data_IF_816381133295
#
_entry.id   IF_816381133295
#
_cell.length_a   1.000
_cell.length_b   1.000
_cell.length_c   1.000
_cell.angle_alpha   90.00
_cell.angle_beta   90.00
_cell.angle_gamma   90.00
#
_symmetry.space_group_name_H-M   'P 1'
#
loop_
_entity.id
_entity.type
_entity.pdbx_description
1 polymer ?
#
# COMPACT_ATOMS: atom_id res chain seq x y z
N UNK A 1 44.49 34.03 -8.43
CA UNK A 1 43.73 33.37 -9.05
C UNK A 1 42.88 31.76 -8.73
N UNK A 2 41.72 31.78 -8.21
CA UNK A 2 40.99 31.09 -7.80
C UNK A 2 39.97 30.13 -8.73
N UNK A 3 39.76 29.28 -8.93
CA UNK A 3 39.36 28.14 -10.24
C UNK A 3 37.94 28.23 -9.61
N UNK A 4 36.67 28.53 -11.02
CA UNK A 4 35.59 28.56 -10.13
C UNK A 4 34.55 27.50 -10.82
N UNK A 5 34.00 26.66 -9.81
CA UNK A 5 32.52 26.18 -10.40
C UNK A 5 32.97 24.38 -10.47
N UNK A 6 32.95 23.68 -9.42
CA UNK A 6 32.90 22.25 -8.92
C UNK A 6 31.78 22.46 -7.79
N UNK A 7 30.49 22.85 -7.57
CA UNK A 7 29.76 22.75 -7.21
C UNK A 7 27.80 22.89 -8.02
N UNK A 8 27.35 21.79 -7.99
CA UNK A 8 26.51 21.77 -8.10
C UNK A 8 25.93 20.39 -9.49
N UNK A 9 26.82 19.39 -9.20
CA UNK A 9 26.04 18.30 -10.07
C UNK A 9 26.32 16.98 -9.21
N UNK A 10 25.44 16.43 -8.08
CA UNK A 10 25.82 15.10 -7.63
C UNK A 10 24.82 14.73 -9.17
N UNK A 11 25.32 13.80 -9.74
CA UNK A 11 25.12 13.14 -10.85
C UNK A 11 23.50 12.35 -10.68
N UNK A 12 22.57 12.46 -11.39
CA UNK A 12 21.28 12.09 -11.09
C UNK A 12 21.15 10.96 -10.97
N UNK A 13 22.41 10.04 -11.20
CA UNK A 13 22.71 8.46 -10.71
C UNK A 13 23.07 8.42 -9.32
N UNK A 14 23.53 9.48 -8.40
CA UNK A 14 23.78 9.34 -6.99
C UNK A 14 22.57 9.46 -6.12
N UNK A 15 22.10 10.49 -6.74
CA UNK A 15 20.37 10.85 -6.17
C UNK A 15 19.36 9.74 -6.73
N UNK A 16 19.49 9.03 -7.71
CA UNK A 16 18.65 7.84 -7.83
C UNK A 16 19.34 6.69 -6.99
N UNK A 17 20.68 6.66 -6.87
CA UNK A 17 21.03 4.98 -6.08
C UNK A 17 20.88 5.46 -4.72
N UNK A 18 20.97 6.87 -3.86
CA UNK A 18 20.31 6.83 -2.42
C UNK A 18 19.29 6.80 -2.27
N UNK A 19 17.93 7.83 -2.99
CA UNK A 19 16.66 7.84 -2.75
C UNK A 19 16.19 6.18 -3.24
N UNK A 20 17.01 5.47 -3.68
CA UNK A 20 17.31 3.88 -3.72
C UNK A 20 17.51 3.05 -2.63
N UNK A 21 18.12 3.39 -2.09
CA UNK A 21 18.65 2.86 -0.60
C UNK A 21 18.10 2.76 0.34
N UNK A 22 17.62 4.06 0.19
CA UNK A 22 16.51 4.03 1.62
C UNK A 22 15.12 3.97 1.38
N UNK A 23 14.67 3.95 -0.14
CA UNK A 23 12.90 3.51 -0.14
C UNK A 23 12.53 2.29 -0.27
N UNK A 24 13.64 1.15 0.04
CA UNK A 24 13.58 -0.64 0.70
C UNK A 24 12.72 -0.28 2.13
N UNK A 25 13.70 0.00 3.21
CA UNK A 25 13.35 0.54 4.95
C UNK A 25 12.03 1.17 4.94
N UNK A 26 11.97 2.31 3.98
CA UNK A 26 10.88 3.45 4.14
C UNK A 26 9.45 2.34 3.62
N UNK A 27 9.38 1.59 2.49
CA UNK A 27 8.42 0.83 2.01
C UNK A 27 7.86 -0.51 3.21
N UNK A 28 9.39 -0.89 3.77
CA UNK A 28 9.01 -1.75 4.55
C UNK A 28 8.19 -1.25 6.22
N UNK A 29 8.14 -0.09 6.47
CA UNK A 29 7.83 0.74 7.51
C UNK A 29 6.56 1.16 7.43
N UNK A 30 6.66 1.64 5.84
CA UNK A 30 5.37 2.62 5.64
C UNK A 30 3.88 1.01 5.43
N UNK A 31 4.95 0.07 4.66
CA UNK A 31 3.34 -1.21 4.85
C UNK A 31 3.15 -1.58 6.05
N UNK A 32 4.23 -1.71 6.95
CA UNK A 32 4.03 -2.62 8.33
C UNK A 32 2.79 -1.22 9.07
N UNK A 33 3.27 -0.16 9.02
CA UNK A 33 2.37 0.76 9.76
C UNK A 33 0.93 1.01 8.79
N UNK A 34 0.70 1.08 7.52
CA UNK A 34 -0.72 0.20 6.61
C UNK A 34 -1.23 -0.58 7.33
N UNK A 35 -0.45 -1.96 8.01
CA UNK A 35 -1.19 -2.91 8.82
C UNK A 35 -1.62 -2.51 9.76
N UNK A 36 -0.51 -2.01 10.62
CA UNK A 36 -1.31 -1.61 11.86
C UNK A 36 -2.60 -0.63 12.03
N UNK A 37 -2.31 0.21 11.50
CA UNK A 37 -3.72 1.50 10.99
C UNK A 37 -4.94 0.20 10.55
N UNK A 38 -4.87 -0.36 9.50
CA UNK A 38 -5.83 -0.89 9.26
C UNK A 38 -6.38 -2.29 9.78
N UNK A 39 -5.17 -3.27 11.15
CA UNK A 39 -5.66 -3.43 12.28
C UNK A 39 -6.58 -2.72 13.23
N UNK A 40 -6.20 -1.49 13.74
CA UNK A 40 -6.87 -0.58 14.24
C UNK A 40 -8.37 -0.42 14.07
N UNK A 41 -8.33 0.03 12.49
CA UNK A 41 -9.37 0.70 11.57
C UNK A 41 -10.50 -0.49 12.10
N UNK A 42 -10.12 -1.66 11.84
CA UNK A 42 -11.17 -2.82 11.85
C UNK A 42 -11.71 -2.96 13.34
N UNK A 43 -10.62 -2.96 13.93
CA UNK A 43 -10.77 -2.89 15.84
C UNK A 43 -11.76 -1.92 16.47
N UNK A 44 -11.48 -0.71 15.28
CA UNK A 44 -12.22 0.49 15.94
C UNK A 44 -13.84 0.38 15.65
N UNK A 45 -13.93 0.01 14.83
CA UNK A 45 -14.95 -0.49 13.53
C UNK A 45 -16.37 -1.94 14.28
N UNK A 46 -15.41 -2.64 14.73
CA UNK A 46 -16.24 -3.48 15.75
C UNK A 46 -16.38 -3.08 16.78
N UNK A 47 -15.49 -2.13 17.45
CA UNK A 47 -16.12 -1.18 18.67
C UNK A 47 -17.47 -0.49 18.64
N UNK A 48 -18.00 -0.28 17.33
CA UNK A 48 -18.47 1.47 17.30
C UNK A 48 -17.91 2.50 17.55
N UNK A 49 -16.90 2.53 17.49
CA UNK A 49 -15.96 3.98 17.86
C UNK A 49 -15.72 4.45 16.45
N UNK A 50 -17.00 5.35 16.13
CA UNK A 50 -17.00 5.78 14.94
C UNK A 50 -16.64 6.86 14.46
N UNK A 51 -15.56 7.73 15.08
CA UNK A 51 -14.65 8.99 14.70
C UNK A 51 -13.43 8.31 14.73
N UNK A 52 -13.35 7.37 15.68
CA UNK A 52 -11.55 6.66 15.63
C UNK A 52 -11.76 6.24 14.26
N UNK A 53 -12.22 5.31 13.94
CA UNK A 53 -12.83 4.48 12.45
C UNK A 53 -12.65 5.17 11.57
N UNK A 54 -13.18 6.31 11.68
CA UNK A 54 -13.23 7.28 10.49
C UNK A 54 -11.43 7.89 10.22
N UNK A 55 -11.10 8.15 11.03
CA UNK A 55 -9.73 9.10 11.57
C UNK A 55 -8.73 7.56 11.27
N UNK A 56 -9.14 6.51 11.46
CA UNK A 56 -7.61 5.34 11.26
C UNK A 56 -7.67 4.60 9.99
N UNK A 57 -9.31 4.75 9.32
CA UNK A 57 -9.22 4.48 7.85
C UNK A 57 -8.66 5.86 7.27
N UNK A 58 -9.41 7.07 7.21
CA UNK A 58 -8.30 7.84 6.24
C UNK A 58 -6.53 7.76 6.53
N UNK A 59 -6.18 7.54 7.76
CA UNK A 59 -4.59 7.29 8.16
C UNK A 59 -4.03 6.04 6.52
N UNK A 60 -4.50 5.35 7.19
CA UNK A 60 -4.69 3.84 6.33
C UNK A 60 -4.67 3.83 4.98
N UNK A 61 -5.67 4.79 4.36
CA UNK A 61 -5.48 4.77 3.32
C UNK A 61 -4.22 5.92 2.22
N UNK A 62 -4.21 6.92 3.13
CA UNK A 62 -3.05 7.78 3.13
C UNK A 62 -1.56 6.75 2.97
N UNK A 63 -1.20 6.16 3.72
CA UNK A 63 -0.50 4.57 3.87
C UNK A 63 -0.57 4.01 2.71
N UNK A 64 -1.30 3.66 2.26
CA UNK A 64 -1.59 2.49 1.57
C UNK A 64 -1.34 3.62 0.43
N UNK A 65 -1.36 4.39 -0.32
CA UNK A 65 -1.42 5.23 -1.47
C UNK A 65 0.19 5.44 -1.51
N UNK A 66 0.83 5.66 -0.33
CA UNK A 66 2.41 5.70 0.03
C UNK A 66 3.06 4.79 0.05
N UNK A 67 2.33 3.23 -0.16
CA UNK A 67 3.03 1.88 0.25
C UNK A 67 3.18 1.32 -1.29
N UNK A 68 2.27 2.09 -2.20
CA UNK A 68 2.09 1.43 -3.74
C UNK A 68 3.04 2.20 -4.30
N UNK A 69 3.21 3.92 -4.31
CA UNK A 69 4.09 4.69 -5.01
C UNK A 69 5.56 4.52 -4.27
N UNK A 70 6.07 3.73 -3.31
CA UNK A 70 7.31 3.27 -2.63
C UNK A 70 7.18 1.71 -3.05
N UNK A 71 5.91 0.80 -3.23
CA UNK A 71 6.31 -0.53 -4.18
C UNK A 71 6.97 -0.55 -5.48
N UNK A 72 6.56 0.63 -6.51
CA UNK A 72 6.64 0.73 -7.73
C UNK A 72 8.03 1.43 -7.51
N UNK A 73 8.31 2.12 -6.80
CA UNK A 73 9.99 2.79 -6.99
C UNK A 73 10.86 1.76 -6.84
N UNK A 74 10.60 1.05 -5.24
CA UNK A 74 11.27 0.00 -5.20
C UNK A 74 11.19 -1.57 -6.27
N UNK A 75 10.30 -1.50 -6.84
CA UNK A 75 10.10 -2.70 -7.72
C UNK A 75 10.81 -2.92 -9.15
N UNK A 76 10.75 -0.91 -9.53
CA UNK A 76 12.09 -0.56 -11.01
C UNK A 76 13.36 -1.15 -11.00
N UNK A 77 13.93 -2.11 -9.61
CA UNK A 77 15.46 -2.20 -9.34
C UNK A 77 15.52 -3.86 -9.63
N UNK A 78 14.22 -4.18 -10.13
CA UNK A 78 14.05 -5.95 -10.22
C UNK A 78 13.33 -6.05 -11.87
N UNK A 79 13.88 -7.16 -12.30
CA UNK A 79 13.03 -7.81 -13.49
C UNK A 79 12.38 -9.41 -12.79
N UNK A 80 11.16 -9.32 -13.26
CA UNK A 80 9.89 -9.86 -12.56
C UNK A 80 9.77 -11.13 -13.42
N UNK A 81 9.53 -12.50 -12.61
CA UNK A 81 8.98 -13.18 -13.58
C UNK A 81 7.09 -12.91 -13.67
N UNK A 82 6.89 -12.91 -15.24
CA UNK A 82 5.71 -12.50 -15.47
C UNK A 82 4.47 -12.86 -14.69
N UNK A 83 4.54 -13.68 -14.71
CA UNK A 83 3.46 -15.37 -14.50
C UNK A 83 3.47 -14.68 -12.53
N UNK A 84 4.04 -14.21 -12.25
CA UNK A 84 4.00 -14.14 -10.75
C UNK A 84 3.48 -13.00 -10.37
N UNK A 85 4.65 -11.90 -11.49
CA UNK A 85 3.92 -10.21 -10.97
C UNK A 85 2.12 -10.25 -11.76
N UNK A 86 2.03 -10.61 -12.63
CA UNK A 86 0.47 -11.26 -12.98
C UNK A 86 -0.31 -11.83 -11.94
N UNK A 87 0.07 -12.44 -11.41
CA UNK A 87 -1.06 -12.89 -10.01
C UNK A 87 -0.92 -11.84 -8.88
N UNK A 88 0.44 -11.25 -8.60
CA UNK A 88 0.35 -9.70 -7.50
C UNK A 88 -1.02 -9.26 -8.03
N UNK A 89 -0.53 -8.39 -9.43
CA UNK A 89 -1.34 -7.43 -9.61
C UNK A 89 -2.67 -8.42 -9.67
N UNK A 90 -3.22 -8.75 -10.14
CA UNK A 90 -4.49 -9.80 -10.09
C UNK A 90 -4.90 -9.76 -8.81
N UNK A 91 -4.51 -10.02 -7.58
CA UNK A 91 -4.68 -9.88 -6.29
C UNK A 91 -5.14 -8.81 -5.85
N UNK A 92 -4.03 -7.66 -6.18
CA UNK A 92 -4.10 -5.95 -6.28
C UNK A 92 -5.25 -5.10 -6.97
N UNK A 93 -5.34 -5.72 -7.74
CA UNK A 93 -6.33 -4.54 -8.61
C UNK A 93 -8.12 -5.43 -8.15
N UNK A 94 -8.12 -6.71 -7.61
CA UNK A 94 -9.61 -6.99 -7.32
C UNK A 94 -9.54 -7.02 -5.77
N UNK A 95 -8.56 -6.36 -5.02
CA UNK A 95 -8.66 -5.48 -3.67
C UNK A 95 -8.82 -4.05 -3.90
N UNK A 96 -8.43 -3.20 -4.81
CA UNK A 96 -8.48 -1.82 -5.04
C UNK A 96 -10.24 -2.11 -6.04
N UNK A 97 -10.55 -2.82 -6.59
CA UNK A 97 -11.88 -2.88 -6.84
C UNK A 97 -12.83 -2.89 -5.69
N UNK A 98 -12.41 -3.43 -4.90
CA UNK A 98 -13.54 -4.02 -3.33
C UNK A 98 -13.06 -2.43 -2.54
N UNK A 99 -12.73 -1.48 -3.07
CA UNK A 99 -12.51 -0.27 -2.65
C UNK A 99 -13.60 1.00 -2.32
N UNK A 100 -14.08 1.14 -3.69
CA UNK A 100 -15.65 1.25 -4.02
C UNK A 100 -16.69 0.82 -3.00
N UNK A 101 -17.31 -0.64 -3.08
CA UNK A 101 -17.98 -1.17 -2.47
C UNK A 101 -17.91 -0.91 -0.69
N UNK A 102 -16.67 -0.51 -0.61
CA UNK A 102 -16.36 -0.34 1.44
C UNK A 102 -16.77 1.02 1.80
N UNK A 103 -16.61 1.84 0.51
CA UNK A 103 -16.52 3.46 0.49
C UNK A 103 -18.50 3.51 0.56
N UNK A 104 -18.86 3.05 -0.50
CA UNK A 104 -20.35 3.13 -0.63
C UNK A 104 -20.69 2.25 0.71
N UNK A 105 -21.00 1.21 1.11
CA UNK A 105 -21.41 0.48 1.95
C UNK A 105 -21.35 1.00 3.55
N UNK A 106 -19.95 1.84 3.83
CA UNK A 106 -19.77 2.13 4.62
C UNK A 106 -19.79 3.42 4.95
N UNK A 107 -20.81 4.66 4.26
CA UNK A 107 -21.55 5.36 3.90
C UNK A 107 -22.94 5.21 4.01
N UNK A 108 -23.33 4.39 3.45
CA UNK A 108 -24.46 3.99 3.65
C UNK A 108 -24.87 3.34 5.01
N UNK A 109 -23.92 2.56 6.04
CA UNK A 109 -24.03 2.32 7.05
C UNK A 109 -24.07 3.99 7.80
N UNK A 110 -23.43 5.10 7.92
CA UNK A 110 -23.30 5.90 8.40
C UNK A 110 -24.69 6.52 8.14
N UNK A 111 -25.27 6.44 7.14
CA UNK A 111 -26.73 7.28 6.56
C UNK A 111 -27.66 5.94 7.16
N UNK A 112 -27.95 4.73 7.61
CA UNK A 112 -28.76 3.86 8.31
C UNK A 112 -29.18 3.41 7.22
N UNK A 113 -28.72 3.34 5.99
CA UNK A 113 -29.50 2.40 4.92
C UNK A 113 -28.74 1.34 4.20
N UNK A 114 -27.78 0.87 4.83
CA UNK A 114 -26.72 -0.25 4.58
C UNK A 114 -26.69 -1.35 5.91
N UNK A 115 -26.66 -2.63 5.78
CA UNK A 115 -26.64 -3.18 6.92
C UNK A 115 -25.02 -3.68 7.46
N UNK A 116 -24.69 -3.71 8.46
CA UNK A 116 -23.32 -3.74 9.21
C UNK A 116 -22.69 -5.36 8.04
N UNK A 117 -23.56 -6.48 8.36
CA UNK A 117 -22.89 -7.53 7.52
C UNK A 117 -22.56 -7.22 5.58
N UNK A 118 -23.07 -6.49 5.17
CA UNK A 118 -22.60 -6.04 3.77
C UNK A 118 -21.49 -5.42 3.81
N UNK A 119 -21.01 -4.48 4.47
CA UNK A 119 -20.09 -3.84 4.52
C UNK A 119 -18.81 -4.50 5.09
N UNK A 120 -19.30 -5.37 6.29
CA UNK A 120 -18.53 -6.27 6.45
C UNK A 120 -17.75 -7.44 5.77
N UNK A 121 -18.79 -7.84 4.30
CA UNK A 121 -18.44 -8.64 3.84
C UNK A 121 -17.57 -8.20 2.41
N UNK A 122 -17.71 -6.34 2.37
CA UNK A 122 -16.61 -5.66 1.97
C UNK A 122 -15.43 -5.43 1.82
N UNK A 123 -15.08 -5.13 3.34
CA UNK A 123 -14.42 -5.31 3.93
C UNK A 123 -13.28 -6.81 4.14
N UNK A 124 -13.97 -7.44 4.37
CA UNK A 124 -13.52 -8.83 4.49
C UNK A 124 -12.86 -9.18 2.63
N UNK A 125 -13.78 -8.69 1.90
CA UNK A 125 -13.41 -9.34 0.39
C UNK A 125 -11.36 -8.49 0.66
N UNK A 126 -12.17 -7.16 0.77
CA UNK A 126 -10.16 -5.69 0.28
C UNK A 126 -9.27 -6.91 1.16
N UNK A 127 -10.19 -6.75 2.74
CA UNK A 127 -8.59 -7.31 3.30
C UNK A 127 -7.63 -8.97 3.15
N UNK A 128 -9.10 -9.33 2.61
CA UNK A 128 -8.62 -11.04 1.89
C UNK A 128 -7.56 -10.64 0.48
N UNK A 129 -8.25 -9.60 -0.01
CA UNK A 129 -7.41 -9.64 -1.48
C UNK A 129 -5.97 -8.84 -1.38
N UNK A 130 -6.03 -7.67 0.19
CA UNK A 130 -4.97 -7.12 0.33
C UNK A 130 -3.80 -8.09 0.73
N UNK A 131 -4.08 -9.04 2.16
CA UNK A 131 -3.41 -10.03 2.59
C UNK A 131 -2.45 -10.81 1.71
N UNK A 132 -3.40 -11.88 0.32
CA UNK A 132 -3.17 -12.24 -0.68
C UNK A 132 -2.23 -11.62 -1.67
N UNK A 133 -2.23 -10.16 -1.77
CA UNK A 133 -1.27 -9.46 -2.62
C UNK A 133 -0.31 -9.07 -2.07
N UNK A 134 0.04 -9.20 -0.79
CA UNK A 134 1.42 -9.03 -0.15
C UNK A 134 2.04 -10.18 0.03
N UNK A 135 1.03 -11.36 -0.18
CA UNK A 135 2.17 -13.02 0.04
C UNK A 135 2.33 -13.15 -1.47
N UNK A 136 1.56 -12.80 -2.12
CA UNK A 136 1.97 -12.89 -3.47
C UNK A 136 3.13 -12.09 -4.08
N UNK A 137 3.61 -10.92 -3.35
CA UNK A 137 4.57 -9.81 -3.41
C UNK A 137 5.88 -10.40 -3.00
N UNK A 138 5.76 -10.63 -1.98
CA UNK A 138 6.56 -11.73 -0.83
C UNK A 138 7.26 -12.90 -1.83
N UNK A 139 6.40 -13.63 -2.63
CA UNK A 139 6.69 -14.87 -3.78
C UNK A 139 7.16 -14.51 -5.03
N UNK A 140 6.98 -13.07 -5.63
CA UNK A 140 7.26 -12.69 -6.47
C UNK A 140 8.56 -12.07 -6.44
N UNK A 141 9.25 -11.17 -5.07
CA UNK A 141 10.59 -11.07 -4.86
C UNK A 141 11.65 -12.08 -4.84
N UNK A 142 10.98 -13.11 -4.47
CA UNK A 142 11.72 -14.54 -3.88
C UNK A 142 12.30 -14.90 -5.22
N UNK A 143 12.57 -14.64 -6.80
CA UNK A 143 12.81 -14.88 -7.69
C UNK A 143 13.08 -13.78 -8.74
N UNK A 144 12.90 -12.77 -8.11
CA UNK A 144 13.52 -11.36 -8.41
C UNK A 144 15.22 -11.24 -9.01
N UNK A 145 15.69 -10.82 -10.25
CA UNK A 145 16.72 -10.55 -10.41
C UNK A 145 17.03 -9.21 -10.70
N UNK A 146 18.21 -8.28 -9.81
CA UNK A 146 18.06 -7.32 -9.87
C UNK A 146 18.89 -6.85 -11.22
N UNK A 147 18.16 -5.48 -11.71
CA UNK A 147 18.75 -4.65 -13.02
C UNK A 147 19.87 -4.36 -12.62
#
# INVERSE_FOLDING_TARGET
MAAPGETGLESDAEVFYRLGAVNGPLFLINLAATVVFLVLAIHAGWRGLRQRHYVTVAITVVLLALAIIQAELYGRRFSFDLTRLYVHLGCAFVSLGCLPGVVWSGLGLARGTVRRPVHRRWVGGFVLFTVLSVLTAGWMFLNAEAN
#
